data_IF_448003750836
#
_entry.id   IF_448003750836
#
_cell.length_a   1.000
_cell.length_b   1.000
_cell.length_c   1.000
_cell.angle_alpha   90.00
_cell.angle_beta   90.00
_cell.angle_gamma   90.00
#
_symmetry.space_group_name_H-M   'P 1'
#
loop_
_entity.id
_entity.type
_entity.pdbx_description
1 polymer ?
#
# COMPACT_ATOMS: atom_id res chain seq x y z
N UNK A 1 -23.86 -58.75 -56.94
CA UNK A 1 -24.27 -57.70 -57.10
C UNK A 1 -24.49 -56.52 -56.63
N UNK A 2 -23.42 -55.31 -56.95
CA UNK A 2 -23.16 -54.20 -55.83
C UNK A 2 -24.26 -53.20 -56.20
N UNK A 3 -24.81 -52.99 -55.37
CA UNK A 3 -25.84 -51.74 -55.02
C UNK A 3 -25.08 -50.50 -54.77
N UNK A 4 -25.08 -49.63 -55.98
CA UNK A 4 -24.53 -48.41 -55.68
C UNK A 4 -25.43 -47.72 -55.14
N UNK A 5 -25.76 -47.03 -54.08
CA UNK A 5 -25.77 -45.54 -53.55
C UNK A 5 -25.84 -44.23 -54.47
N UNK A 6 -26.23 -43.55 -55.66
CA UNK A 6 -25.83 -42.48 -55.93
C UNK A 6 -26.62 -41.03 -55.23
N UNK A 7 -25.34 -40.61 -54.73
CA UNK A 7 -26.09 -39.45 -54.45
C UNK A 7 -26.41 -38.26 -54.65
N UNK A 8 -27.10 -38.40 -55.87
CA UNK A 8 -27.23 -37.44 -56.95
C UNK A 8 -28.20 -36.83 -56.87
N UNK A 9 -29.37 -37.71 -55.56
CA UNK A 9 -30.71 -37.00 -55.16
C UNK A 9 -30.73 -35.82 -54.12
N UNK A 10 -29.49 -35.31 -53.38
CA UNK A 10 -29.06 -34.40 -52.10
C UNK A 10 -29.47 -32.74 -52.70
N UNK A 11 -29.02 -32.22 -54.14
CA UNK A 11 -28.65 -30.94 -54.42
C UNK A 11 -29.97 -30.69 -55.35
N UNK A 12 -30.74 -31.05 -54.82
CA UNK A 12 -32.48 -30.84 -55.59
C UNK A 12 -33.44 -29.86 -54.15
N UNK A 13 -33.33 -29.65 -53.14
CA UNK A 13 -33.82 -29.14 -52.24
C UNK A 13 -32.65 -27.80 -51.55
N UNK A 14 -32.42 -27.09 -52.85
CA UNK A 14 -31.36 -25.72 -52.52
C UNK A 14 -32.23 -24.98 -52.74
N UNK A 15 -33.08 -24.52 -51.45
CA UNK A 15 -33.65 -23.33 -50.89
C UNK A 15 -33.76 -23.38 -49.81
N UNK A 16 -34.09 -24.56 -49.05
CA UNK A 16 -34.57 -24.60 -47.70
C UNK A 16 -33.55 -25.67 -46.83
N UNK A 17 -32.56 -25.89 -47.80
CA UNK A 17 -31.19 -26.53 -46.87
C UNK A 17 -30.09 -25.31 -46.85
N UNK A 18 -30.49 -24.42 -47.77
CA UNK A 18 -29.03 -23.40 -47.48
C UNK A 18 -29.05 -22.55 -46.48
N UNK A 19 -30.02 -22.25 -45.78
CA UNK A 19 -30.33 -21.86 -44.60
C UNK A 19 -29.61 -23.03 -42.97
N UNK A 20 -29.18 -23.96 -43.33
CA UNK A 20 -28.65 -25.21 -42.98
C UNK A 20 -27.12 -25.16 -42.86
N UNK A 21 -26.58 -24.99 -43.89
CA UNK A 21 -24.78 -24.45 -44.06
C UNK A 21 -24.36 -23.23 -44.26
N UNK A 22 -25.15 -22.63 -43.87
CA UNK A 22 -24.49 -21.07 -43.88
C UNK A 22 -24.71 -20.86 -42.42
N UNK A 23 -23.82 -20.96 -41.29
CA UNK A 23 -23.51 -20.72 -40.33
C UNK A 23 -23.54 -19.01 -40.01
N UNK A 24 -23.66 -18.31 -40.84
CA UNK A 24 -23.75 -16.93 -41.28
C UNK A 24 -24.69 -16.07 -42.03
N UNK A 25 -25.97 -16.55 -41.58
CA UNK A 25 -27.25 -15.68 -41.91
C UNK A 25 -26.74 -14.24 -41.41
N UNK A 26 -26.51 -13.38 -41.70
CA UNK A 26 -25.87 -12.18 -42.03
C UNK A 26 -26.65 -11.01 -41.87
N UNK A 27 -26.78 -10.57 -41.08
CA UNK A 27 -26.98 -9.37 -40.87
C UNK A 27 -28.32 -8.55 -40.58
N UNK A 28 -28.87 -8.22 -39.13
CA UNK A 28 -30.02 -7.04 -39.86
C UNK A 28 -31.04 -7.04 -38.30
N UNK A 29 -31.04 -7.92 -37.57
CA UNK A 29 -32.06 -7.91 -36.66
C UNK A 29 -32.45 -9.16 -35.50
N UNK A 30 -31.17 -9.39 -34.76
CA UNK A 30 -31.47 -9.68 -33.14
C UNK A 30 -32.17 -9.13 -32.43
N UNK A 31 -33.42 -9.12 -32.00
CA UNK A 31 -34.02 -8.14 -30.87
C UNK A 31 -32.84 -7.72 -29.42
N UNK A 32 -32.62 -6.05 -29.70
CA UNK A 32 -32.17 -5.37 -29.12
C UNK A 32 -31.54 -5.88 -27.57
N UNK A 33 -30.11 -5.76 -27.87
CA UNK A 33 -29.45 -4.93 -26.51
C UNK A 33 -27.89 -5.98 -26.31
N UNK A 34 -27.94 -6.90 -27.15
CA UNK A 34 -26.45 -7.83 -27.26
C UNK A 34 -26.52 -8.43 -28.60
N UNK A 35 -24.82 -7.85 -29.25
CA UNK A 35 -25.09 -8.79 -30.40
C UNK A 35 -23.55 -9.16 -29.85
N UNK A 36 -23.38 -10.67 -30.64
CA UNK A 36 -22.29 -11.30 -30.28
C UNK A 36 -21.64 -11.68 -31.89
N UNK A 37 -20.83 -11.23 -32.06
CA UNK A 37 -19.87 -11.53 -33.07
C UNK A 37 -18.18 -12.04 -33.48
N UNK A 38 -18.18 -13.05 -34.35
CA UNK A 38 -16.82 -13.82 -34.17
C UNK A 38 -16.83 -14.40 -32.47
N UNK A 39 -17.28 -14.42 -31.49
CA UNK A 39 -17.15 -14.19 -30.33
C UNK A 39 -16.65 -13.33 -29.40
N UNK A 40 -16.68 -12.18 -30.22
CA UNK A 40 -16.81 -10.76 -29.44
C UNK A 40 -18.25 -10.38 -28.65
N UNK A 41 -18.85 -10.26 -27.48
CA UNK A 41 -20.04 -9.18 -27.17
C UNK A 41 -20.04 -8.00 -27.28
N UNK A 42 -20.66 -7.45 -27.78
CA UNK A 42 -20.96 -5.75 -27.78
C UNK A 42 -22.11 -4.95 -27.91
N UNK A 43 -21.91 -4.52 -25.87
CA UNK A 43 -23.91 -3.82 -25.90
C UNK A 43 -23.27 -2.53 -25.83
N UNK A 44 -22.51 -2.01 -27.06
CA UNK A 44 -22.25 -0.54 -27.47
C UNK A 44 -21.30 -0.40 -26.74
N UNK A 45 -20.64 1.09 -25.93
CA UNK A 45 -19.63 1.43 -25.09
C UNK A 45 -19.61 0.57 -23.83
N UNK A 46 -21.25 0.18 -23.43
CA UNK A 46 -21.46 -0.73 -22.33
C UNK A 46 -20.42 -1.78 -21.46
N UNK A 47 -20.44 -2.46 -22.51
CA UNK A 47 -19.73 -3.76 -22.43
C UNK A 47 -19.22 -4.17 -23.25
N UNK A 48 -17.75 -4.68 -23.59
CA UNK A 48 -17.07 -5.00 -25.08
C UNK A 48 -16.14 -6.05 -24.49
N UNK A 49 -15.91 -7.03 -25.27
CA UNK A 49 -15.25 -8.02 -24.78
C UNK A 49 -14.97 -8.59 -26.46
N UNK A 50 -12.99 -8.83 -25.83
CA UNK A 50 -12.66 -9.04 -27.38
C UNK A 50 -12.16 -10.18 -27.42
N UNK A 51 -12.13 -11.33 -28.37
CA UNK A 51 -12.05 -12.77 -28.33
C UNK A 51 -10.94 -12.67 -28.68
N UNK A 52 -9.96 -12.21 -29.75
CA UNK A 52 -8.94 -11.88 -30.02
C UNK A 52 -7.89 -11.56 -29.53
N UNK A 53 -8.02 -10.38 -28.30
CA UNK A 53 -7.18 -10.38 -27.47
C UNK A 53 -7.04 -10.88 -25.89
N UNK A 54 -8.44 -11.35 -25.69
CA UNK A 54 -9.39 -11.88 -24.45
C UNK A 54 -9.22 -10.78 -23.41
N UNK A 55 -9.44 -9.29 -23.74
CA UNK A 55 -9.95 -7.98 -23.21
C UNK A 55 -11.60 -7.88 -22.84
N UNK A 56 -11.54 -7.33 -21.49
CA UNK A 56 -13.09 -7.16 -21.57
C UNK A 56 -12.67 -5.54 -21.53
N UNK A 57 -13.67 -4.71 -21.97
CA UNK A 57 -13.91 -2.89 -21.82
C UNK A 57 -15.20 -3.17 -21.21
N UNK A 58 -15.31 -1.83 -20.40
CA UNK A 58 -16.94 -1.70 -19.54
C UNK A 58 -16.36 -0.11 -19.66
N UNK A 59 -17.59 0.59 -20.47
CA UNK A 59 -17.41 1.93 -20.30
C UNK A 59 -16.50 2.58 -21.88
N UNK A 60 -16.19 1.27 -22.89
CA UNK A 60 -15.06 1.49 -23.95
C UNK A 60 -15.11 0.38 -24.84
N UNK A 61 -14.97 0.51 -26.09
CA UNK A 61 -15.05 -0.47 -26.92
C UNK A 61 -13.25 -0.54 -27.64
N UNK A 62 -12.22 -0.20 -26.54
CA UNK A 62 -10.96 -0.22 -26.79
C UNK A 62 -9.92 -0.38 -25.91
N UNK A 63 -10.19 -1.32 -24.70
CA UNK A 63 -9.70 -1.84 -23.75
C UNK A 63 -8.08 -1.72 -23.86
N UNK A 64 -7.26 -1.28 -23.22
CA UNK A 64 -5.85 -1.01 -22.94
C UNK A 64 -5.24 -1.73 -21.48
N UNK A 65 -6.47 -2.77 -20.99
CA UNK A 65 -5.76 -4.25 -20.07
C UNK A 65 -6.80 -5.40 -20.32
N UNK A 66 -6.91 -5.84 -19.34
CA UNK A 66 -7.31 -7.15 -19.79
C UNK A 66 -8.48 -6.99 -19.23
N UNK A 67 -8.76 -5.80 -17.64
CA UNK A 67 -10.17 -5.31 -17.48
C UNK A 67 -10.08 -3.77 -17.71
N UNK A 68 -10.46 -2.93 -18.52
CA UNK A 68 -10.36 -1.84 -18.45
C UNK A 68 -12.37 -0.89 -18.53
N UNK A 69 -12.54 -0.44 -17.46
CA UNK A 69 -13.55 0.08 -16.76
C UNK A 69 -13.14 1.84 -16.76
N UNK A 70 -14.00 2.39 -18.09
CA UNK A 70 -13.76 3.60 -17.98
C UNK A 70 -15.21 4.10 -17.96
N UNK A 71 -15.29 5.39 -17.37
CA UNK A 71 -16.31 6.58 -17.22
C UNK A 71 -16.60 7.61 -18.03
N UNK A 72 -15.89 7.64 -19.25
CA UNK A 72 -16.06 8.09 -20.12
C UNK A 72 -15.37 9.56 -20.76
N UNK A 73 -14.84 9.98 -19.74
CA UNK A 73 -12.99 10.87 -19.41
C UNK A 73 -12.86 10.75 -18.64
N UNK A 74 -11.25 10.63 -18.57
CA UNK A 74 -10.08 10.78 -17.78
C UNK A 74 -10.16 9.88 -16.55
N UNK A 75 -10.97 9.22 -16.25
CA UNK A 75 -11.26 8.21 -15.37
C UNK A 75 -11.51 6.59 -15.55
N UNK A 76 -10.14 6.15 -15.29
CA UNK A 76 -10.06 4.56 -15.85
C UNK A 76 -10.02 3.46 -14.80
N UNK A 77 -10.43 2.38 -14.57
CA UNK A 77 -10.08 1.29 -13.42
C UNK A 77 -9.08 0.25 -14.36
N UNK A 78 -7.94 0.22 -14.26
CA UNK A 78 -7.72 -0.91 -15.14
C UNK A 78 -6.94 -1.95 -14.41
N UNK A 79 -7.22 -3.89 -14.55
CA UNK A 79 -6.78 -4.39 -14.10
C UNK A 79 -5.67 -5.19 -15.16
N UNK A 80 -4.68 -5.48 -14.75
CA UNK A 80 -3.41 -6.14 -16.58
C UNK A 80 -1.66 -6.56 -15.37
N UNK A 81 -1.67 -6.72 -16.69
CA UNK A 81 0.21 -6.51 -16.07
C UNK A 81 0.66 -5.22 -16.76
N UNK A 82 1.39 -4.89 -15.47
CA UNK A 82 2.11 -3.40 -15.79
C UNK A 82 3.76 -3.79 -15.19
N UNK A 83 4.62 -3.39 -16.17
CA UNK A 83 6.30 -3.58 -15.70
C UNK A 83 6.68 -4.87 -15.33
N UNK A 84 5.79 -6.10 -15.93
CA UNK A 84 5.69 -7.48 -15.43
C UNK A 84 5.03 -8.21 -13.92
N UNK A 85 4.10 -7.13 -13.51
CA UNK A 85 3.30 -7.21 -12.37
C UNK A 85 2.15 -7.51 -12.53
N UNK A 86 1.29 -8.07 -11.93
CA UNK A 86 -0.40 -7.97 -12.06
C UNK A 86 -0.64 -6.54 -11.33
N UNK A 87 -1.34 -5.63 -11.51
CA UNK A 87 -1.56 -4.39 -10.61
C UNK A 87 -2.93 -3.86 -11.30
N UNK A 88 -3.77 -3.08 -10.20
CA UNK A 88 -4.60 -2.04 -10.21
C UNK A 88 -4.06 -0.80 -10.28
N UNK A 89 -5.23 -0.67 -11.49
CA UNK A 89 -4.21 1.37 -11.65
C UNK A 89 -5.63 1.66 -12.08
N UNK A 90 -5.72 3.19 -11.71
CA UNK A 90 -6.50 4.76 -11.72
C UNK A 90 -5.70 5.40 -12.96
N UNK A 91 -5.89 5.48 -14.04
CA UNK A 91 -5.21 6.28 -15.27
C UNK A 91 -6.49 7.05 -15.60
N UNK A 92 -5.78 7.78 -16.63
CA UNK A 92 -6.41 8.97 -17.69
C UNK A 92 -6.64 8.06 -18.62
N UNK A 93 -7.43 8.57 -19.99
CA UNK A 93 -7.39 8.62 -21.07
C UNK A 93 -5.92 8.47 -21.62
N UNK A 94 -5.21 9.31 -21.66
CA UNK A 94 -3.92 9.87 -21.81
C UNK A 94 -2.94 8.85 -21.17
N UNK A 95 -3.17 7.70 -20.42
CA UNK A 95 -2.48 6.63 -19.65
C UNK A 95 -1.56 7.27 -18.31
N UNK A 96 -1.74 8.55 -17.97
CA UNK A 96 -1.28 9.68 -17.06
C UNK A 96 -1.93 8.45 -15.51
N UNK A 97 -1.23 8.62 -14.87
CA UNK A 97 -1.74 8.03 -13.39
C UNK A 97 -2.87 8.70 -12.68
N UNK A 98 -3.89 8.86 -12.26
CA UNK A 98 -5.23 9.47 -11.57
C UNK A 98 -4.89 8.55 -10.22
N UNK A 99 -5.69 9.46 -9.02
CA UNK A 99 -5.61 8.94 -7.97
C UNK A 99 -6.28 7.81 -7.95
N UNK A 100 -6.03 6.20 -7.07
CA UNK A 100 -6.82 5.56 -6.65
C UNK A 100 -7.11 5.43 -5.38
N UNK A 101 -8.62 6.06 -4.76
CA UNK A 101 -9.27 5.89 -3.30
C UNK A 101 -9.88 5.31 -3.03
N UNK A 102 -9.42 4.76 -1.68
CA UNK A 102 -10.38 3.75 -1.18
C UNK A 102 -11.07 3.87 0.09
N UNK A 103 -12.29 4.38 -0.04
CA UNK A 103 -13.15 4.60 1.18
C UNK A 103 -13.69 3.94 1.92
N UNK A 104 -13.23 2.45 2.47
CA UNK A 104 -13.06 1.95 3.18
C UNK A 104 -12.77 2.54 4.75
N UNK A 105 -14.04 1.65 5.70
CA UNK A 105 -13.47 2.18 7.36
C UNK A 105 -12.19 1.10 7.70
N UNK A 106 -11.81 -0.08 6.56
CA UNK A 106 -10.30 -0.50 7.28
C UNK A 106 -10.01 -1.39 5.63
N UNK A 107 -8.49 -0.61 5.88
CA UNK A 107 -7.76 -1.17 4.57
C UNK A 107 -6.46 -2.16 4.79
N UNK A 108 -6.55 -3.39 4.59
CA UNK A 108 -5.18 -4.29 5.25
C UNK A 108 -4.79 -5.02 4.27
N UNK A 109 -3.56 -5.41 4.37
CA UNK A 109 -2.85 -6.17 3.70
C UNK A 109 -2.50 -7.42 4.48
N UNK A 110 -2.99 -8.69 4.21
CA UNK A 110 -3.40 -10.21 5.32
C UNK A 110 -1.53 -10.30 5.30
N UNK A 111 -0.98 -10.46 3.98
CA UNK A 111 0.84 -11.10 3.68
C UNK A 111 1.20 -10.12 3.04
N UNK A 112 2.75 -10.38 3.22
CA UNK A 112 3.28 -9.60 2.50
C UNK A 112 4.12 -8.00 3.16
N UNK A 113 4.58 -7.38 2.29
CA UNK A 113 5.08 -6.20 2.43
C UNK A 113 4.62 -4.87 1.82
N UNK A 114 4.63 -4.37 2.38
CA UNK A 114 4.09 -2.47 1.59
C UNK A 114 5.56 -1.75 1.06
N UNK A 115 5.77 -1.67 -0.40
CA UNK A 115 6.51 -0.57 -0.93
C UNK A 115 6.12 0.48 -1.19
N UNK A 116 7.11 1.44 -0.81
CA UNK A 116 6.67 2.72 -1.17
C UNK A 116 7.77 3.65 -1.96
N UNK A 117 8.08 3.77 -2.96
CA UNK A 117 8.95 3.98 -3.91
C UNK A 117 10.25 2.66 -3.93
N UNK A 118 9.72 1.57 -3.64
CA UNK A 118 10.49 0.42 -4.32
C UNK A 118 9.59 -0.67 -4.48
N UNK A 119 10.36 -1.63 -5.49
CA UNK A 119 9.40 -2.65 -5.97
C UNK A 119 9.83 -3.92 -5.27
N UNK A 120 11.21 -3.44 -3.92
CA UNK A 120 11.85 -4.98 -3.87
C UNK A 120 11.86 -4.28 -1.75
N UNK A 121 10.14 -4.56 -1.38
CA UNK A 121 10.34 -4.32 0.38
C UNK A 121 11.23 -5.48 1.15
N UNK A 122 11.91 -5.03 1.73
CA UNK A 122 12.97 -5.73 2.58
C UNK A 122 12.65 -6.23 3.85
N UNK A 123 11.24 -5.42 4.41
CA UNK A 123 10.56 -4.95 5.68
C UNK A 123 9.03 -4.82 5.30
N UNK A 124 8.07 -5.21 6.54
CA UNK A 124 6.83 -5.22 6.38
C UNK A 124 6.29 -3.72 5.56
N UNK A 125 6.75 -2.52 5.99
CA UNK A 125 6.94 -1.03 5.24
C UNK A 125 8.65 -0.66 4.67
N UNK A 126 9.00 -0.68 3.65
CA UNK A 126 10.32 -0.10 2.97
C UNK A 126 9.37 0.88 2.49
N UNK A 127 9.83 2.28 3.09
CA UNK A 127 9.56 3.33 2.18
C UNK A 127 11.07 3.90 1.64
N UNK A 128 11.18 4.54 0.18
CA UNK A 128 11.89 5.29 -0.27
C UNK A 128 11.86 6.26 -0.93
N UNK A 129 12.63 7.29 -1.06
CA UNK A 129 12.88 8.44 -1.42
C UNK A 129 13.58 9.28 -1.13
N UNK A 130 14.21 10.63 -2.23
CA UNK A 130 14.86 10.99 -2.34
C UNK A 130 14.91 12.71 -1.31
N UNK A 131 13.84 12.58 -0.74
CA UNK A 131 13.33 13.64 -0.24
C UNK A 131 12.97 13.21 1.64
N UNK A 132 11.97 13.91 2.23
CA UNK A 132 11.27 13.73 3.21
C UNK A 132 10.43 12.62 3.09
N UNK A 133 11.08 11.37 3.32
CA UNK A 133 10.67 9.56 3.45
C UNK A 133 9.46 9.78 4.33
N UNK A 134 8.75 10.23 5.36
CA UNK A 134 8.09 9.89 6.42
C UNK A 134 7.70 11.30 7.20
N UNK A 135 6.10 12.21 6.93
CA UNK A 135 5.53 12.57 7.87
C UNK A 135 4.78 12.38 9.00
N UNK A 136 4.34 12.80 10.08
CA UNK A 136 4.33 12.68 11.01
C UNK A 136 3.67 13.17 12.05
N UNK A 137 2.19 14.03 11.86
CA UNK A 137 1.85 15.01 12.58
C UNK A 137 0.11 14.30 12.76
N UNK A 138 -0.44 14.88 14.30
CA UNK A 138 -1.85 14.52 14.63
C UNK A 138 -2.52 16.01 14.57
N UNK A 139 -3.69 16.37 13.78
CA UNK A 139 -4.71 17.68 13.64
C UNK A 139 -4.76 18.04 15.26
N UNK A 140 -4.34 17.49 16.50
CA UNK A 140 -4.81 18.03 17.68
C UNK A 140 -3.32 18.33 18.21
N UNK A 141 -3.11 18.79 17.82
CA UNK A 141 -0.73 18.79 18.27
C UNK A 141 -0.10 17.84 19.44
N UNK A 142 -0.53 16.63 18.42
CA UNK A 142 -0.04 15.85 19.20
C UNK A 142 0.36 14.91 17.81
N UNK A 143 1.64 13.90 17.84
CA UNK A 143 2.29 13.37 16.82
C UNK A 143 3.30 12.89 17.40
N UNK A 144 3.25 10.89 16.78
CA UNK A 144 4.06 10.39 17.72
C UNK A 144 3.92 8.67 17.27
N UNK A 145 5.13 8.48 16.89
CA UNK A 145 5.52 6.97 16.60
C UNK A 145 5.51 6.16 18.17
N UNK A 146 4.33 5.10 18.32
CA UNK A 146 4.50 4.13 19.67
C UNK A 146 4.80 2.70 19.43
N UNK A 147 5.54 2.16 20.15
CA UNK A 147 5.97 0.75 20.06
C UNK A 147 5.55 0.42 21.23
N UNK A 148 4.67 -1.46 20.96
CA UNK A 148 4.11 -1.86 22.10
C UNK A 148 4.36 -3.14 22.22
N UNK A 149 4.15 -4.39 22.69
CA UNK A 149 4.21 -5.70 23.42
C UNK A 149 2.94 -6.00 22.19
N UNK A 150 3.13 -7.29 22.02
CA UNK A 150 1.99 -7.98 20.79
C UNK A 150 1.25 -8.51 21.72
N UNK A 151 1.62 -8.75 23.01
CA UNK A 151 0.37 -9.41 23.98
C UNK A 151 0.01 -8.26 25.11
N UNK A 152 -1.06 -8.03 25.44
CA UNK A 152 -1.06 -7.17 26.43
C UNK A 152 -1.77 -5.57 26.40
N UNK A 153 -1.01 -5.24 25.17
CA UNK A 153 -1.69 -3.42 24.34
C UNK A 153 -0.48 -2.65 25.22
N UNK A 154 0.28 -2.97 25.79
CA UNK A 154 0.99 -2.21 26.37
C UNK A 154 2.13 -1.71 25.80
N UNK A 155 1.78 -0.17 25.84
CA UNK A 155 3.07 0.87 25.30
C UNK A 155 4.51 0.68 25.86
N UNK A 156 5.39 0.59 25.37
CA UNK A 156 6.61 0.08 25.77
C UNK A 156 7.27 1.51 25.61
N UNK A 157 7.59 2.50 24.15
CA UNK A 157 8.32 3.44 24.03
C UNK A 157 7.48 4.22 23.10
N UNK A 158 7.47 5.57 23.15
CA UNK A 158 6.98 6.69 22.19
C UNK A 158 8.02 7.41 22.06
N UNK A 159 8.49 7.94 20.64
CA UNK A 159 8.96 8.93 19.91
C UNK A 159 8.05 10.38 19.21
N UNK A 160 7.66 11.65 19.78
CA UNK A 160 6.61 12.27 19.24
C UNK A 160 6.68 13.39 20.20
N UNK A 161 5.58 14.41 20.21
CA UNK A 161 5.68 15.70 20.43
C UNK A 161 3.95 15.54 20.87
N UNK A 162 3.39 16.06 22.03
CA UNK A 162 2.02 16.54 22.32
C UNK A 162 2.12 17.79 23.65
N UNK A 163 0.94 18.48 23.82
CA UNK A 163 0.69 19.08 24.43
C UNK A 163 0.13 18.78 25.80
N UNK A 164 0.28 18.75 27.06
CA UNK A 164 0.99 18.38 28.45
C UNK A 164 0.10 17.09 28.96
N UNK A 165 0.28 16.12 29.06
CA UNK A 165 -0.65 14.95 29.56
C UNK A 165 -0.30 13.88 28.53
N UNK A 166 -0.12 13.75 27.39
CA UNK A 166 -0.40 12.57 26.21
C UNK A 166 0.95 12.11 26.25
N UNK A 167 2.07 12.73 26.33
CA UNK A 167 3.53 11.48 26.16
C UNK A 167 4.02 11.89 27.81
N UNK A 168 3.84 12.86 28.31
CA UNK A 168 4.56 12.58 30.13
C UNK A 168 3.42 13.46 30.61
N UNK A 169 3.12 13.22 32.16
CA UNK A 169 1.71 14.40 32.66
C UNK A 169 2.37 15.34 32.95
N UNK A 170 3.22 15.95 32.31
CA UNK A 170 3.63 17.76 32.88
C UNK A 170 4.57 17.74 31.50
N UNK A 171 4.53 17.07 30.45
CA UNK A 171 5.45 17.60 29.25
C UNK A 171 4.92 19.22 29.09
N UNK A 172 6.40 19.80 28.66
CA UNK A 172 5.75 21.14 28.04
C UNK A 172 5.23 21.20 26.60
N UNK A 173 4.74 22.36 26.26
CA UNK A 173 3.89 22.25 24.91
C UNK A 173 4.81 22.39 23.78
N UNK A 174 4.58 21.93 22.60
CA UNK A 174 5.42 21.73 21.46
C UNK A 174 7.39 20.90 21.75
N UNK A 175 7.68 20.43 22.76
CA UNK A 175 8.74 19.53 23.22
C UNK A 175 8.48 17.85 22.54
N UNK A 176 9.36 17.79 21.80
CA UNK A 176 10.47 16.41 21.57
C UNK A 176 10.01 15.90 22.65
N UNK A 177 9.18 14.53 22.87
CA UNK A 177 9.13 13.70 23.74
C UNK A 177 9.66 12.24 23.30
N UNK A 178 10.90 11.80 24.29
CA UNK A 178 11.30 10.44 24.19
C UNK A 178 10.92 9.48 25.47
N UNK A 179 10.09 9.10 25.24
CA UNK A 179 9.08 7.86 26.47
C UNK A 179 9.78 6.92 26.28
N UNK A 180 9.99 5.85 27.33
CA UNK A 180 10.35 4.38 27.86
C UNK A 180 9.64 4.26 29.04
N UNK A 181 8.66 3.16 28.78
CA UNK A 181 7.88 2.76 29.94
C UNK A 181 8.95 1.92 31.14
N UNK A 182 10.32 1.90 30.98
CA UNK A 182 11.58 1.34 31.44
C UNK A 182 12.59 2.27 31.34
N UNK A 183 13.63 1.80 31.57
CA UNK A 183 14.95 2.01 31.06
C UNK A 183 14.90 2.98 29.59
N UNK A 184 15.93 4.16 29.89
CA UNK A 184 15.80 4.78 28.08
C UNK A 184 17.44 4.17 28.26
N UNK A 185 17.72 3.76 26.75
CA UNK A 185 19.29 3.35 26.64
C UNK A 185 19.84 4.05 25.45
N UNK A 186 20.50 5.09 25.09
CA UNK A 186 21.22 4.98 23.93
C UNK A 186 23.03 4.23 23.70
N UNK A 187 23.03 3.01 22.56
CA UNK A 187 23.70 2.61 22.28
C UNK A 187 24.41 2.83 21.26
N UNK A 188 26.13 2.13 21.28
CA UNK A 188 26.91 2.09 20.02
C UNK A 188 27.65 0.92 20.15
N UNK A 189 28.18 0.78 19.17
CA UNK A 189 29.22 -0.23 18.83
C UNK A 189 28.19 -1.89 18.82
N UNK A 190 27.24 -1.90 18.36
CA UNK A 190 26.64 -3.16 18.21
C UNK A 190 25.66 -3.37 19.53
N UNK A 191 25.54 -4.01 20.28
CA UNK A 191 24.55 -4.32 21.41
C UNK A 191 24.89 -3.52 22.60
N UNK A 192 25.49 -2.58 22.62
CA UNK A 192 26.34 -2.03 23.93
C UNK A 192 25.60 -1.16 24.44
N UNK A 193 25.04 -0.61 25.41
CA UNK A 193 24.97 0.48 26.44
C UNK A 193 26.01 1.46 26.85
N UNK A 194 25.55 2.65 26.09
CA UNK A 194 26.19 3.62 26.51
C UNK A 194 25.88 4.68 27.60
N UNK A 195 24.90 4.73 27.88
CA UNK A 195 24.22 5.72 28.52
C UNK A 195 22.53 4.99 28.79
N UNK A 196 22.19 5.40 29.83
CA UNK A 196 21.20 4.77 30.41
C UNK A 196 20.33 6.05 31.29
N UNK A 197 18.80 6.00 30.85
CA UNK A 197 18.12 6.68 31.99
C UNK A 197 17.34 5.66 32.70
N UNK A 198 17.51 5.09 33.96
CA UNK A 198 17.13 4.39 34.71
C UNK A 198 15.20 4.55 35.14
N UNK A 199 14.72 3.63 36.00
CA UNK A 199 13.18 3.94 36.41
C UNK A 199 13.59 4.67 37.89
N UNK A 200 14.43 5.18 38.26
CA UNK A 200 14.37 6.20 39.18
C UNK A 200 15.26 7.63 38.78
N UNK A 201 15.18 7.78 37.44
CA UNK A 201 15.76 9.05 36.63
C UNK A 201 17.06 9.08 36.77
N UNK A 202 17.88 8.42 37.24
CA UNK A 202 19.01 8.30 37.28
C UNK A 202 19.59 8.19 36.05
N UNK A 203 20.83 9.75 35.46
CA UNK A 203 21.56 9.29 34.12
C UNK A 203 22.77 7.89 34.77
N UNK A 204 22.95 6.89 33.85
CA UNK A 204 24.20 6.12 34.24
C UNK A 204 24.73 6.56 32.71
N UNK A 205 26.30 6.25 32.75
CA UNK A 205 27.19 6.49 31.64
C UNK A 205 28.41 5.41 31.90
N UNK A 206 28.24 4.61 30.79
CA UNK A 206 28.98 2.98 31.55
C UNK A 206 30.40 3.51 30.82
N UNK A 207 30.65 4.51 30.70
CA UNK A 207 32.33 4.43 30.40
C UNK A 207 32.42 6.24 30.96
N UNK A 208 33.05 6.76 30.69
CA UNK A 208 34.46 7.96 30.67
C UNK A 208 33.12 9.09 30.55
N UNK A 209 32.79 9.83 31.17
CA UNK A 209 32.27 10.84 31.01
C UNK A 209 33.38 12.16 30.58
N UNK A 210 33.52 12.38 29.83
CA UNK A 210 34.30 13.76 29.00
C UNK A 210 33.93 14.89 29.14
N UNK A 211 34.17 15.91 29.93
CA UNK A 211 33.70 17.26 29.78
C UNK A 211 34.57 18.37 29.54
N UNK A 212 34.80 19.10 28.35
CA UNK A 212 35.28 19.57 27.36
C UNK A 212 35.22 21.68 28.52
N UNK A 213 34.22 21.26 29.56
CA UNK A 213 33.59 23.11 29.65
C UNK A 213 33.44 22.74 31.41
N UNK A 214 32.65 23.73 32.28
CA UNK A 214 32.18 23.58 33.54
C UNK A 214 30.93 22.37 33.92
N UNK A 215 31.03 21.62 34.87
CA UNK A 215 30.25 20.96 35.61
C UNK A 215 29.28 21.34 36.69
N UNK A 216 28.74 22.13 36.02
CA UNK A 216 27.38 22.95 37.36
C UNK A 216 26.67 21.78 37.78
N UNK A 217 26.51 22.17 39.28
CA UNK A 217 25.58 21.20 40.35
C UNK A 217 25.28 21.58 41.34
N UNK A 218 24.10 21.40 41.39
CA UNK A 218 23.45 22.35 42.47
C UNK A 218 23.38 22.13 44.28
N UNK A 219 23.67 20.19 43.94
CA UNK A 219 24.72 19.90 45.86
C UNK A 219 26.06 19.32 45.38
N UNK A 220 26.49 18.49 45.46
CA UNK A 220 27.49 17.99 45.78
C UNK A 220 28.11 17.31 44.52
N UNK A 221 29.09 16.93 44.36
CA UNK A 221 29.83 15.38 43.92
C UNK A 221 30.57 14.27 44.54
N UNK A 222 29.89 12.78 44.70
CA UNK A 222 30.52 12.11 44.96
C UNK A 222 31.15 10.95 44.99
N UNK A 223 32.47 10.61 44.64
CA UNK A 223 33.02 9.85 44.08
C UNK A 223 34.12 9.10 44.68
N UNK A 224 34.71 8.22 44.39
CA UNK A 224 35.51 6.76 44.67
C UNK A 224 36.52 7.56 45.57
N UNK A 225 37.17 8.63 45.61
CA UNK A 225 38.43 9.58 45.93
C UNK A 225 37.41 10.55 47.16
N UNK A 226 36.46 10.24 47.51
CA UNK A 226 35.80 11.19 48.26
C UNK A 226 34.07 12.42 48.20
N UNK A 227 34.61 13.28 48.05
CA UNK A 227 33.39 14.27 48.34
C UNK A 227 34.11 15.93 47.41
N UNK A 228 33.19 16.23 46.40
CA UNK A 228 33.64 18.00 45.94
C UNK A 228 32.20 18.77 46.38
N UNK A 229 32.38 19.46 47.28
CA UNK A 229 31.26 20.47 47.87
C UNK A 229 30.46 20.12 49.04
N UNK A 230 29.45 20.87 49.86
CA UNK A 230 28.68 20.08 50.81
C UNK A 230 27.90 19.39 50.47
N UNK A 231 27.83 18.49 50.93
CA UNK A 231 27.08 17.40 51.21
C UNK A 231 26.18 17.32 52.69
N UNK A 232 25.45 18.08 52.92
CA UNK A 232 24.63 18.16 53.95
C UNK A 232 23.45 17.37 53.79
#
# INVERSE_FOLDING_TARGET
MKRKLEFKGLLRNNLLSLIVIVGVLVVGGVFASVVIDNGNVNLGDVLFVDSDSGEVGIGTTAPNAILDISDATNDNLRIGTRTGEMAIHSVTDAGAHSVLAFEGSEFNFRTGNVGIGTTNPAATLDVRGAGEVARIYGDDDSGYIQFFEPTGNAARGIIGYGNSGMIFTGASTDSLAIRSSRAMHLGTNGNNIAMTIDTSQNVVINRNLNVSGNIMVSGCIIYNGGVLGNCI
#
